data_IF_819729482284
#
_entry.id   IF_819729482284
#
_cell.length_a   1.000
_cell.length_b   1.000
_cell.length_c   1.000
_cell.angle_alpha   90.00
_cell.angle_beta   90.00
_cell.angle_gamma   90.00
#
_symmetry.space_group_name_H-M   'P 1'
#
loop_
_entity.id
_entity.type
_entity.pdbx_description
1 polymer ?
#
# COMPACT_ATOMS: atom_id res chain seq x y z
N UNK A 1 -6.48 15.10 -2.79
CA UNK A 1 -7.74 15.37 -3.78
C UNK A 1 -8.43 14.74 -3.58
N UNK A 2 -10.16 14.58 -2.42
CA UNK A 2 -11.06 13.54 -2.89
C UNK A 2 -12.01 14.16 -3.66
N UNK A 3 -12.76 13.73 -4.75
CA UNK A 3 -13.33 13.92 -6.05
C UNK A 3 -14.83 13.63 -5.16
N UNK A 4 -14.72 14.14 -3.84
CA UNK A 4 -16.38 14.44 -3.41
C UNK A 4 -17.00 15.60 -3.97
N UNK A 5 -17.68 15.43 -4.78
CA UNK A 5 -19.26 16.39 -5.61
C UNK A 5 -20.27 16.40 -4.61
N UNK A 6 -20.75 17.35 -4.56
CA UNK A 6 -21.80 17.30 -3.77
C UNK A 6 -23.48 16.54 -4.58
N UNK A 7 -24.43 16.44 -4.17
CA UNK A 7 -25.41 15.67 -4.71
C UNK A 7 -26.16 16.72 -6.08
N UNK A 8 -26.05 17.75 -5.24
CA UNK A 8 -26.70 18.87 -6.22
C UNK A 8 -25.85 19.27 -7.00
N UNK A 9 -24.60 19.10 -7.38
CA UNK A 9 -23.67 19.52 -8.39
C UNK A 9 -23.42 18.51 -9.42
N UNK A 10 -24.11 16.81 -8.52
CA UNK A 10 -23.67 15.87 -9.47
C UNK A 10 -25.45 16.05 -10.16
N UNK A 11 -26.24 16.49 -9.75
CA UNK A 11 -27.26 16.56 -10.26
C UNK A 11 -27.80 17.41 -11.41
N UNK A 12 -27.10 18.33 -11.25
CA UNK A 12 -26.56 19.73 -12.50
C UNK A 12 -25.97 19.14 -13.24
N UNK A 13 -24.65 18.23 -13.45
CA UNK A 13 -23.72 18.12 -14.09
C UNK A 13 -25.08 17.12 -14.78
N UNK A 14 -25.75 15.91 -14.54
CA UNK A 14 -25.96 15.03 -14.97
C UNK A 14 -27.54 15.96 -15.78
N UNK A 15 -27.96 16.50 -15.78
CA UNK A 15 -29.26 17.35 -16.07
C UNK A 15 -28.42 17.68 -17.86
N UNK A 16 -27.09 18.66 -17.48
CA UNK A 16 -26.45 19.43 -18.64
C UNK A 16 -25.68 18.28 -19.50
N UNK A 17 -25.55 17.05 -19.02
CA UNK A 17 -24.96 16.32 -20.08
C UNK A 17 -26.05 15.22 -20.77
N UNK A 18 -27.16 15.32 -20.04
CA UNK A 18 -28.24 14.93 -20.81
C UNK A 18 -28.33 13.30 -20.46
N UNK A 19 -27.51 12.85 -19.68
CA UNK A 19 -27.21 11.19 -19.20
C UNK A 19 -28.43 11.09 -17.78
N UNK A 20 -29.05 9.55 -18.59
CA UNK A 20 -30.16 9.69 -17.98
C UNK A 20 -29.24 8.55 -16.55
N UNK A 21 -30.04 8.09 -15.28
CA UNK A 21 -29.88 7.60 -13.84
C UNK A 21 -29.31 6.74 -14.49
N UNK A 22 -29.84 5.76 -15.65
CA UNK A 22 -29.48 4.09 -15.68
C UNK A 22 -27.95 3.77 -16.11
N UNK A 23 -27.84 4.84 -17.12
CA UNK A 23 -26.48 5.36 -18.04
C UNK A 23 -25.45 5.49 -17.06
N UNK A 24 -25.53 6.07 -16.26
CA UNK A 24 -24.38 7.10 -14.88
C UNK A 24 -24.23 5.25 -14.11
N UNK A 25 -25.53 4.47 -13.38
CA UNK A 25 -25.43 3.43 -12.56
C UNK A 25 -24.34 2.09 -12.98
N UNK A 26 -24.58 2.43 -14.56
CA UNK A 26 -23.71 1.27 -15.95
C UNK A 26 -22.18 2.14 -15.73
N UNK A 27 -22.25 2.88 -15.50
CA UNK A 27 -20.61 3.59 -15.79
C UNK A 27 -19.93 3.57 -14.53
N UNK A 28 -20.67 3.28 -13.26
CA UNK A 28 -20.13 3.09 -11.88
C UNK A 28 -20.08 1.77 -11.74
N UNK A 29 -20.68 0.91 -12.55
CA UNK A 29 -20.66 -0.19 -12.19
C UNK A 29 -19.53 -0.99 -13.00
N UNK A 30 -19.21 -0.26 -14.33
CA UNK A 30 -18.12 -0.64 -15.24
C UNK A 30 -16.48 0.17 -14.92
N UNK A 31 -16.43 0.80 -14.23
CA UNK A 31 -15.24 1.73 -13.44
C UNK A 31 -15.33 0.72 -12.37
N UNK A 32 -15.91 0.35 -11.55
CA UNK A 32 -15.66 -0.30 -10.40
C UNK A 32 -15.19 -1.69 -10.76
N UNK A 33 -15.53 -2.07 -11.85
CA UNK A 33 -15.00 -3.57 -12.35
C UNK A 33 -13.75 -3.39 -13.01
N UNK A 34 -13.55 -2.51 -13.67
CA UNK A 34 -12.00 -2.43 -14.55
C UNK A 34 -11.01 -1.95 -13.38
N UNK A 35 -11.42 -0.97 -12.21
CA UNK A 35 -10.66 -0.41 -11.20
C UNK A 35 -10.39 -1.99 -10.55
N UNK A 36 -11.27 -2.80 -10.26
CA UNK A 36 -10.80 -3.98 -9.65
C UNK A 36 -10.00 -5.04 -10.68
N UNK A 37 -10.23 -5.40 -11.74
CA UNK A 37 -10.16 -5.94 -12.21
C UNK A 37 -8.13 -5.48 -12.72
N UNK A 38 -8.11 -4.20 -13.03
CA UNK A 38 -6.60 -3.25 -12.91
C UNK A 38 -5.94 -3.83 -11.34
N UNK A 39 -6.42 -3.72 -10.09
CA UNK A 39 -6.12 -3.90 -9.50
C UNK A 39 -5.60 -5.52 -8.92
N UNK A 40 -6.57 -6.25 -9.34
CA UNK A 40 -6.17 -7.71 -9.42
C UNK A 40 -4.86 -7.82 -10.27
N UNK A 41 -4.58 -7.62 -11.29
CA UNK A 41 -3.53 -7.87 -12.01
C UNK A 41 -2.35 -7.21 -11.60
N UNK A 42 -2.17 -6.00 -11.19
CA UNK A 42 -1.26 -5.49 -10.59
C UNK A 42 -0.94 -5.86 -9.22
N UNK A 43 -1.76 -6.71 -8.40
CA UNK A 43 -1.88 -7.17 -7.31
C UNK A 43 -1.48 -8.78 -7.38
N UNK A 44 -1.29 -9.54 -8.51
CA UNK A 44 -0.89 -10.88 -8.94
C UNK A 44 0.60 -11.08 -9.56
N UNK A 45 0.80 -9.95 -10.02
CA UNK A 45 2.55 -9.55 -10.69
C UNK A 45 3.55 -10.14 -9.14
N UNK A 46 4.24 -11.05 -10.12
CA UNK A 46 5.03 -11.50 -9.13
C UNK A 46 6.13 -10.56 -8.62
N UNK A 47 7.05 -10.00 -7.56
CA UNK A 47 7.78 -9.60 -7.35
C UNK A 47 9.18 -10.49 -6.45
N UNK A 48 10.28 -10.11 -6.64
CA UNK A 48 11.52 -10.30 -5.72
C UNK A 48 10.94 -10.37 -4.32
N UNK A 49 10.43 -11.34 -3.37
CA UNK A 49 10.95 -10.48 -1.93
C UNK A 49 11.93 -9.71 -1.35
N UNK A 50 12.04 -9.10 -0.77
CA UNK A 50 12.88 -8.08 0.17
C UNK A 50 12.44 -7.46 1.50
N UNK A 51 13.40 -7.12 2.55
CA UNK A 51 13.05 -6.73 3.71
C UNK A 51 13.44 -4.79 3.48
N UNK A 52 12.89 -4.45 4.01
CA UNK A 52 13.20 -2.39 3.96
C UNK A 52 13.55 -2.38 5.66
N UNK A 53 14.38 -2.24 5.35
CA UNK A 53 15.03 -1.68 7.25
C UNK A 53 14.94 -0.22 7.58
N UNK A 54 14.77 0.46 8.63
CA UNK A 54 14.39 1.66 8.60
C UNK A 54 15.77 2.34 9.41
N UNK A 55 16.63 2.84 8.61
CA UNK A 55 17.94 3.44 9.20
C UNK A 55 17.73 3.98 10.05
N UNK A 56 16.81 5.49 9.67
CA UNK A 56 16.08 6.52 10.56
C UNK A 56 14.98 7.08 10.01
N UNK A 57 14.58 8.09 10.54
CA UNK A 57 13.18 8.84 10.10
C UNK A 57 13.77 9.42 8.62
N UNK A 58 12.82 8.40 7.55
CA UNK A 58 12.78 8.90 6.07
C UNK A 58 14.17 8.27 5.51
N UNK A 59 14.79 7.11 6.38
CA UNK A 59 15.62 7.23 5.32
C UNK A 59 16.03 5.13 5.70
N UNK A 60 15.93 4.44 4.57
CA UNK A 60 15.52 2.97 4.48
C UNK A 60 16.84 2.39 3.26
N UNK A 61 17.32 1.38 4.16
CA UNK A 61 17.80 0.02 3.16
C UNK A 61 16.72 -0.98 2.62
N UNK A 62 17.40 -1.19 1.47
CA UNK A 62 16.58 -2.61 0.51
C UNK A 62 17.30 -3.59 1.20
N UNK A 63 17.25 -4.91 1.71
CA UNK A 63 18.06 -6.15 1.24
C UNK A 63 16.99 -7.02 0.75
N UNK A 64 17.58 -7.86 -0.46
CA UNK A 64 16.57 -9.04 -1.03
C UNK A 64 16.57 -9.97 -0.07
N UNK A 65 15.55 -10.94 -0.56
CA UNK A 65 15.28 -11.69 0.66
C UNK A 65 16.38 -13.17 -0.08
N UNK A 66 17.18 -13.66 0.61
CA UNK A 66 18.01 -14.49 0.39
C UNK A 66 17.58 -15.60 -0.73
N UNK A 67 18.16 -15.88 -1.52
CA UNK A 67 17.34 -16.53 -2.89
C UNK A 67 17.39 -18.44 -2.17
N UNK A 68 17.86 -18.72 -1.94
CA UNK A 68 17.19 -20.12 -0.44
C UNK A 68 16.07 -19.87 0.01
N UNK A 69 15.71 -18.96 1.27
CA UNK A 69 14.51 -18.60 1.32
C UNK A 69 13.20 -18.61 0.32
N UNK A 70 12.15 -19.80 0.36
CA UNK A 70 11.41 -19.83 -0.30
C UNK A 70 10.00 -20.32 -0.14
N UNK A 71 9.37 -20.14 1.04
CA UNK A 71 8.69 -19.66 2.15
C UNK A 71 8.67 -18.45 2.76
N UNK A 72 6.95 -18.62 3.34
CA UNK A 72 7.06 -17.28 4.05
C UNK A 72 7.61 -17.08 5.25
N UNK A 73 7.24 -18.03 5.70
CA UNK A 73 7.96 -18.92 7.64
C UNK A 73 9.54 -18.42 7.85
N UNK A 74 9.85 -19.13 6.39
CA UNK A 74 11.46 -18.70 6.38
C UNK A 74 12.06 -17.05 6.06
N UNK A 75 11.22 -16.60 5.56
CA UNK A 75 11.51 -15.22 5.16
C UNK A 75 11.18 -14.38 6.14
N UNK A 76 9.86 -14.45 6.96
CA UNK A 76 10.20 -13.89 8.34
C UNK A 76 11.17 -13.99 9.69
N UNK A 77 11.43 -15.70 9.71
CA UNK A 77 12.53 -15.87 10.57
C UNK A 77 13.61 -15.05 10.24
N UNK A 78 14.18 -15.15 9.38
CA UNK A 78 15.26 -14.16 8.59
C UNK A 78 14.87 -12.98 8.51
N UNK A 79 13.96 -12.21 8.09
CA UNK A 79 13.71 -10.72 8.84
C UNK A 79 13.73 -10.42 9.93
N UNK A 80 12.96 -11.52 11.09
CA UNK A 80 13.27 -10.89 12.44
C UNK A 80 14.58 -10.96 13.18
N UNK A 81 15.45 -12.33 12.39
CA UNK A 81 16.55 -11.99 12.93
C UNK A 81 17.55 -10.88 12.40
N UNK A 82 17.32 -10.51 11.52
CA UNK A 82 17.96 -9.42 10.69
C UNK A 82 17.57 -7.97 11.67
N UNK A 83 16.37 -7.77 12.00
CA UNK A 83 15.47 -6.54 12.79
C UNK A 83 15.89 -7.21 14.22
N UNK A 84 16.49 -7.76 14.86
CA UNK A 84 16.83 -7.81 16.30
C UNK A 84 18.48 -7.73 16.04
N UNK A 85 19.11 -8.28 15.51
CA UNK A 85 20.50 -8.07 15.15
C UNK A 85 21.04 -6.88 15.05
N UNK A 86 20.10 -6.10 13.83
CA UNK A 86 20.32 -4.17 13.58
C UNK A 86 19.86 -3.60 14.94
N UNK A 87 18.71 -3.89 15.69
CA UNK A 87 18.07 -3.09 16.53
C UNK A 87 17.73 -2.24 15.44
N UNK A 88 16.68 -2.46 14.40
CA UNK A 88 16.07 -1.02 14.12
C UNK A 88 15.09 -1.92 13.23
N UNK A 89 13.51 -1.21 12.87
CA UNK A 89 12.83 -1.82 12.72
C UNK A 89 12.90 -2.31 10.86
N UNK A 90 11.81 -3.01 10.52
CA UNK A 90 11.99 -3.99 9.58
C UNK A 90 10.68 -4.06 9.11
N UNK A 91 10.41 -4.33 7.37
CA UNK A 91 9.20 -4.33 7.08
C UNK A 91 9.77 -5.44 5.69
N UNK A 92 9.15 -6.59 6.03
CA UNK A 92 9.05 -7.87 4.68
C UNK A 92 8.11 -7.85 3.65
N UNK A 93 8.41 -7.18 2.85
CA UNK A 93 7.51 -7.04 1.66
C UNK A 93 7.89 -8.52 0.64
N UNK A 94 6.62 -9.51 1.03
CA UNK A 94 6.69 -11.08 0.27
C UNK A 94 6.22 -10.54 -0.75
N UNK A 95 4.87 -10.37 -0.82
CA UNK A 95 4.22 -9.66 -2.60
C UNK A 95 3.63 -8.85 -2.82
N UNK A 96 3.09 -8.15 -3.19
CA UNK A 96 2.35 -6.75 -3.80
C UNK A 96 1.56 -6.94 -2.52
N UNK A 97 0.76 -8.07 -1.94
CA UNK A 97 0.31 -8.22 -1.40
C UNK A 97 -0.07 -8.36 -0.11
N UNK A 98 1.30 -8.94 0.66
CA UNK A 98 1.70 -9.38 1.66
C UNK A 98 2.72 -8.29 2.19
N UNK A 99 2.77 -7.67 3.39
CA UNK A 99 3.93 -7.06 4.17
C UNK A 99 3.52 -7.53 5.92
N UNK A 100 4.98 -7.69 6.13
CA UNK A 100 4.69 -8.28 7.61
C UNK A 100 6.25 -6.88 8.28
N UNK A 101 5.30 -6.40 9.87
CA UNK A 101 6.14 -5.87 10.36
C UNK A 101 6.99 -5.72 11.24
N UNK A 102 8.35 -5.95 11.44
CA UNK A 102 8.80 -6.13 12.61
C UNK A 102 9.82 -4.93 13.40
N UNK A 103 9.61 -5.22 15.09
CA UNK A 103 9.99 -4.13 15.58
C UNK A 103 11.38 -4.50 16.19
N UNK A 104 12.33 -3.38 16.78
CA UNK A 104 13.70 -3.29 16.68
C UNK A 104 14.44 -4.59 17.72
N UNK A 105 13.00 -5.47 18.13
CA UNK A 105 13.50 -6.83 18.61
C UNK A 105 13.29 -7.99 18.13
N UNK A 106 12.96 -8.09 16.94
CA UNK A 106 12.18 -8.38 15.78
C UNK A 106 11.05 -9.16 16.26
N UNK A 107 9.96 -8.82 16.96
CA UNK A 107 8.67 -9.33 17.21
C UNK A 107 8.07 -8.66 16.01
N UNK A 108 6.96 -9.67 15.30
CA UNK A 108 6.18 -9.09 14.61
C UNK A 108 5.16 -8.24 15.42
N UNK A 109 4.60 -7.10 14.59
CA UNK A 109 3.74 -6.39 15.15
C UNK A 109 2.59 -5.88 14.57
N UNK A 110 2.82 -6.20 13.03
CA UNK A 110 1.96 -6.09 12.06
C UNK A 110 2.20 -7.14 11.00
N UNK A 111 1.35 -6.87 10.01
CA UNK A 111 0.78 -7.95 8.94
C UNK A 111 -0.32 -7.22 8.22
N UNK A 112 0.25 -6.45 7.41
CA UNK A 112 -1.00 -6.11 6.14
C UNK A 112 -1.19 -6.32 4.93
N UNK A 113 -2.33 -6.72 4.29
CA UNK A 113 -2.57 -7.44 3.28
C UNK A 113 -3.42 -6.05 2.16
N UNK A 114 -2.72 -6.30 0.82
CA UNK A 114 -3.25 -5.38 0.09
C UNK A 114 -4.71 -5.36 0.26
N UNK A 115 -5.60 -3.98 0.05
CA UNK A 115 -6.97 -4.75 -0.17
C UNK A 115 -7.34 -3.36 -1.59
N UNK A 116 -7.99 -3.33 -2.35
CA UNK A 116 -7.90 -2.10 -3.54
C UNK A 116 -8.51 -0.48 -2.99
N UNK A 117 -8.09 0.66 -3.44
CA UNK A 117 -7.98 1.58 -2.25
C UNK A 117 -7.43 1.97 -1.16
N UNK A 118 -7.01 0.81 -0.81
CA UNK A 118 -6.08 0.50 0.25
C UNK A 118 -4.46 1.10 0.15
N UNK A 119 -3.83 1.83 0.35
CA UNK A 119 -1.89 1.26 0.19
C UNK A 119 -1.60 0.37 1.19
N UNK A 120 -0.59 -0.59 0.61
CA UNK A 120 0.24 -2.28 1.29
C UNK A 120 1.57 -1.90 1.30
N UNK A 121 2.05 -0.58 0.99
CA UNK A 121 3.60 -0.46 0.86
C UNK A 121 3.62 0.72 2.37
N UNK A 122 4.71 -0.05 2.75
CA UNK A 122 5.65 1.23 3.69
C UNK A 122 5.04 2.11 3.83
N UNK A 123 4.62 3.15 4.67
CA UNK A 123 4.84 4.54 4.63
C UNK A 123 5.44 5.02 6.41
N UNK A 124 5.38 6.38 5.83
CA UNK A 124 5.81 7.07 7.05
C UNK A 124 5.29 8.38 7.23
N UNK A 125 4.85 9.44 8.70
CA UNK A 125 4.12 10.07 8.91
C UNK A 125 5.13 11.34 9.10
N UNK A 126 5.29 12.17 8.55
CA UNK A 126 5.64 13.34 8.13
C UNK A 126 5.12 14.98 8.91
N UNK A 127 5.44 15.81 10.00
CA UNK A 127 4.30 16.72 10.27
C UNK A 127 2.27 16.31 9.88
N UNK A 128 2.39 15.12 10.44
CA UNK A 128 0.73 14.98 10.26
C UNK A 128 0.27 14.54 8.59
N UNK A 129 1.10 14.20 8.02
CA UNK A 129 1.35 14.04 6.29
C UNK A 129 1.65 12.50 6.25
N UNK A 130 1.27 11.57 5.98
CA UNK A 130 1.48 10.28 5.17
C UNK A 130 2.25 9.93 3.91
N UNK A 131 2.61 9.26 3.67
CA UNK A 131 4.14 9.09 2.42
C UNK A 131 4.03 7.50 2.44
N UNK A 132 3.74 7.23 1.48
CA UNK A 132 4.15 5.75 1.00
C UNK A 132 5.71 5.74 -0.44
N UNK A 133 6.17 4.75 0.35
CA UNK A 133 6.97 4.27 -0.24
C UNK A 133 6.65 3.56 -1.80
N UNK A 134 7.26 3.32 -3.10
CA UNK A 134 6.63 2.84 -4.53
C UNK A 134 8.11 1.80 -4.58
N UNK A 135 8.17 1.08 -5.26
CA UNK A 135 9.15 -0.14 -6.06
C UNK A 135 10.32 1.00 -6.21
N UNK A 136 11.19 1.42 -5.71
CA UNK A 136 12.54 2.16 -5.86
C UNK A 136 12.17 3.24 -4.89
N UNK A 137 13.10 3.19 -3.73
CA UNK A 137 13.13 4.30 -2.70
C UNK A 137 13.33 5.68 -2.81
N UNK A 138 12.83 6.11 -4.55
CA UNK A 138 13.23 7.26 -5.04
C UNK A 138 12.16 8.46 -5.08
N UNK A 139 11.21 7.60 -4.95
CA UNK A 139 10.19 8.52 -5.23
C UNK A 139 9.02 7.76 -4.03
N UNK A 140 8.98 8.90 -3.37
CA UNK A 140 7.67 8.91 -2.17
C UNK A 140 6.27 9.58 -2.58
N UNK A 141 5.52 9.13 -2.32
CA UNK A 141 3.86 9.45 -2.71
C UNK A 141 3.18 10.01 -1.53
N UNK A 142 2.87 11.45 -1.40
CA UNK A 142 2.01 12.04 -0.39
C UNK A 142 0.51 11.25 -0.01
N UNK A 143 0.12 10.99 0.72
CA UNK A 143 -0.94 10.43 1.36
C UNK A 143 -1.69 11.47 2.58
N UNK A 144 -2.89 11.90 2.38
CA UNK A 144 -3.37 12.55 3.45
C UNK A 144 -4.53 11.55 4.05
N UNK A 145 -4.50 11.33 5.58
CA UNK A 145 -5.32 10.45 6.24
C UNK A 145 -6.20 11.47 6.94
N UNK A 146 -7.32 11.23 6.31
CA UNK A 146 -8.47 12.17 7.29
C UNK A 146 -8.96 11.54 8.80
N UNK A 147 -8.62 12.58 9.44
CA UNK A 147 -9.64 12.30 11.06
C UNK A 147 -10.76 12.24 10.77
N UNK A 148 -11.46 11.21 11.13
CA UNK A 148 -12.99 11.05 11.37
C UNK A 148 -13.44 11.60 12.78
N UNK A 149 -13.94 12.84 12.40
CA UNK A 149 -14.89 13.94 13.24
C UNK A 149 -16.19 13.75 13.32
#
# INVERSE_FOLDING_TARGET
MTGDISKELFDKLTAVLEIDAATIEQLVEQDRREFFESWLKWANVPIQPYLVVRLMAAVYSRLAVPPGITTMDEAEAWASEVAAERKMKACLVWSRRISVWFAEDGAVYSRTEAVPGKPNAPWMKIGGKKFLFSDGLRSVNVVEERKHG
#
